data_IF_242319826337
#
_entry.id   IF_242319826337
#
_cell.length_a   1.000
_cell.length_b   1.000
_cell.length_c   1.000
_cell.angle_alpha   90.00
_cell.angle_beta   90.00
_cell.angle_gamma   90.00
#
_symmetry.space_group_name_H-M   'P 1'
#
loop_
_entity.id
_entity.type
_entity.pdbx_description
1 polymer ?
#
# COMPACT_ATOMS: atom_id res chain seq x y z
N UNK A 1 -19.17 16.68 2.30
CA UNK A 1 -17.91 16.37 2.08
C UNK A 1 -17.69 15.04 1.50
N UNK A 2 -17.23 15.03 0.29
CA UNK A 2 -16.64 13.87 -0.20
C UNK A 2 -15.73 12.88 0.40
N UNK A 3 -15.82 11.54 0.83
CA UNK A 3 -14.35 11.12 1.29
C UNK A 3 -13.85 10.80 0.07
N UNK A 4 -12.43 11.44 0.68
CA UNK A 4 -11.55 11.40 -0.30
C UNK A 4 -10.45 10.52 -0.16
N UNK A 5 -10.56 9.60 -1.11
CA UNK A 5 -10.13 8.15 -1.07
C UNK A 5 -8.85 8.37 -2.00
N UNK A 6 -7.69 7.91 -1.25
CA UNK A 6 -5.88 7.80 -1.68
C UNK A 6 -6.03 6.65 -2.37
N UNK A 7 -5.36 6.25 -3.60
CA UNK A 7 -5.23 5.28 -4.22
C UNK A 7 -3.19 5.04 -4.21
N UNK A 8 -2.87 4.09 -3.38
CA UNK A 8 -1.54 3.48 -3.72
C UNK A 8 -1.29 2.51 -4.61
N UNK A 9 -0.61 3.18 -5.48
CA UNK A 9 -0.15 2.53 -6.67
C UNK A 9 0.63 1.04 -6.25
N UNK A 10 0.81 -0.26 -6.61
CA UNK A 10 1.39 -0.90 -6.29
C UNK A 10 2.33 -1.67 -7.66
N UNK A 11 3.44 -2.18 -7.96
CA UNK A 11 3.96 -2.62 -9.14
C UNK A 11 4.59 -4.10 -8.58
N UNK A 12 4.70 -5.07 -9.56
CA UNK A 12 5.24 -6.08 -9.00
C UNK A 12 6.21 -6.83 -10.54
N UNK A 13 7.29 -7.35 -10.01
CA UNK A 13 8.36 -7.99 -10.51
C UNK A 13 7.73 -9.34 -11.23
N UNK A 14 8.28 -9.54 -12.45
CA UNK A 14 7.67 -11.12 -12.56
C UNK A 14 7.88 -12.33 -11.87
N UNK A 15 9.03 -12.39 -10.64
CA UNK A 15 8.76 -12.73 -9.36
C UNK A 15 8.00 -12.77 -8.54
N UNK A 16 7.02 -11.50 -8.53
CA UNK A 16 6.08 -11.52 -7.40
C UNK A 16 6.39 -10.56 -6.78
N UNK A 17 8.21 -10.45 -6.70
CA UNK A 17 8.38 -9.41 -5.30
C UNK A 17 7.85 -8.15 -6.03
N UNK A 18 7.64 -6.70 -5.13
CA UNK A 18 7.33 -5.48 -5.07
C UNK A 18 8.50 -4.60 -5.61
N UNK A 19 7.93 -3.97 -6.93
CA UNK A 19 9.32 -2.98 -7.47
C UNK A 19 9.45 -1.67 -6.51
N UNK A 20 8.09 -1.37 -7.06
CA UNK A 20 7.47 0.24 -6.13
C UNK A 20 6.19 -0.08 -5.68
N UNK A 21 5.92 0.90 -4.73
CA UNK A 21 4.55 1.09 -4.03
C UNK A 21 4.50 2.84 -3.62
N UNK A 22 3.54 3.40 -3.49
CA UNK A 22 3.19 4.76 -3.33
C UNK A 22 3.21 4.59 -1.94
N UNK A 23 2.76 5.99 -1.24
CA UNK A 23 2.70 6.76 0.42
C UNK A 23 3.44 5.56 1.24
N UNK A 24 4.80 5.11 0.58
CA UNK A 24 5.67 4.05 1.67
C UNK A 24 6.30 4.79 2.66
N UNK A 25 6.39 4.28 3.66
CA UNK A 25 7.41 5.23 4.81
C UNK A 25 9.14 5.07 4.46
N UNK A 26 9.86 5.76 4.92
CA UNK A 26 11.21 5.62 4.30
C UNK A 26 12.10 4.72 5.30
N UNK A 27 11.71 4.06 6.33
CA UNK A 27 12.28 3.21 6.42
C UNK A 27 12.39 1.72 6.61
N UNK A 28 11.07 1.66 5.44
CA UNK A 28 10.16 -0.09 5.25
C UNK A 28 11.03 0.15 3.70
N UNK A 29 11.01 -1.23 3.38
CA UNK A 29 11.31 -1.52 1.85
C UNK A 29 9.98 -1.21 0.91
N UNK A 30 9.66 -1.52 0.03
CA UNK A 30 8.71 -2.00 -0.66
C UNK A 30 7.72 -3.16 -0.44
N UNK A 31 8.31 -3.96 -0.16
CA UNK A 31 7.89 -5.47 0.35
C UNK A 31 7.48 -5.21 1.24
N UNK A 32 8.09 -4.52 2.20
CA UNK A 32 7.51 -5.10 3.88
C UNK A 32 6.35 -3.78 4.06
N UNK A 33 6.38 -2.95 3.41
CA UNK A 33 5.14 -1.81 3.27
C UNK A 33 4.14 -2.74 2.61
N UNK A 34 3.96 -3.60 1.52
CA UNK A 34 3.22 -3.84 0.76
C UNK A 34 2.62 -5.55 2.12
N UNK A 35 3.72 -5.93 2.19
CA UNK A 35 3.10 -7.44 3.48
C UNK A 35 2.12 -6.79 4.63
N UNK A 36 3.10 -5.34 5.18
CA UNK A 36 1.75 -5.17 5.94
C UNK A 36 0.23 -4.21 5.92
N UNK A 37 0.64 -3.71 4.78
CA UNK A 37 -1.09 -3.55 4.28
C UNK A 37 -1.41 -4.61 3.70
N UNK A 38 -1.53 -5.29 3.49
CA UNK A 38 -1.92 -6.89 3.24
C UNK A 38 -2.32 -7.20 4.42
N UNK A 39 -1.65 -7.25 5.51
CA UNK A 39 -2.27 -7.97 6.71
C UNK A 39 -3.43 -6.88 7.34
N UNK A 40 -3.30 -5.69 7.12
CA UNK A 40 -4.17 -4.76 7.89
C UNK A 40 -4.70 -3.96 7.38
N UNK A 41 -4.98 -3.83 5.81
CA UNK A 41 -5.72 -3.35 5.32
C UNK A 41 -6.43 -4.21 3.84
N UNK A 42 -6.33 -5.42 4.24
CA UNK A 42 -6.44 -6.55 2.29
C UNK A 42 -7.94 -6.25 2.13
N UNK A 43 -8.62 -5.46 2.67
CA UNK A 43 -10.35 -5.53 2.41
C UNK A 43 -10.13 -4.19 1.14
N UNK A 44 -9.19 -3.29 1.24
CA UNK A 44 -8.47 -2.10 0.38
C UNK A 44 -7.96 -2.66 -0.98
N UNK A 45 -7.47 -3.85 -0.99
CA UNK A 45 -6.59 -3.92 -1.98
C UNK A 45 -7.72 -4.81 -3.29
N UNK A 46 -6.86 -4.09 -4.63
CA UNK A 46 -7.69 -4.50 -5.67
C UNK A 46 -6.52 -4.91 -6.93
N UNK A 47 -5.96 -6.36 -7.12
CA UNK A 47 -5.41 -6.87 -8.30
C UNK A 47 -5.60 -6.10 -9.18
N UNK A 48 -4.40 -5.75 -10.22
CA UNK A 48 -4.65 -5.21 -11.88
C UNK A 48 -3.89 -6.31 -12.80
N UNK A 49 -4.45 -6.02 -13.91
CA UNK A 49 -3.64 -7.07 -14.76
C UNK A 49 -2.19 -6.23 -15.16
N UNK A 50 -1.08 -7.58 -15.56
CA UNK A 50 0.63 -6.81 -15.74
C UNK A 50 1.13 -6.66 -14.68
N UNK A 51 1.08 -7.47 -13.49
CA UNK A 51 2.21 -6.92 -12.46
C UNK A 51 1.68 -5.71 -11.30
N UNK A 52 -0.07 -5.21 -11.99
CA UNK A 52 -0.13 -4.45 -10.65
C UNK A 52 -1.19 -4.28 -9.95
N UNK A 53 -0.98 -3.74 -8.54
CA UNK A 53 -1.95 -3.29 -7.39
C UNK A 53 -2.45 -2.52 -7.25
N UNK A 54 -3.36 -2.00 -6.49
CA UNK A 54 -3.88 -0.49 -5.84
C UNK A 54 -4.37 -0.84 -4.45
N UNK A 55 -4.12 -0.12 -3.70
CA UNK A 55 -4.95 -0.07 -2.06
C UNK A 55 -5.93 1.33 -2.00
N UNK A 56 -6.96 0.97 -2.14
CA UNK A 56 -8.32 2.53 -2.09
C UNK A 56 -8.26 2.88 -0.55
N UNK A 57 -7.96 3.52 -0.23
CA UNK A 57 -8.24 3.94 1.45
C UNK A 57 -8.10 5.50 1.86
N UNK A 58 -8.92 5.90 2.80
CA UNK A 58 -8.85 7.12 2.65
C UNK A 58 -7.98 7.79 3.07
N UNK A 59 -7.82 8.99 2.68
CA UNK A 59 -6.86 10.01 2.75
C UNK A 59 -6.04 10.31 4.40
N UNK A 60 -7.29 10.57 5.01
CA UNK A 60 -6.92 10.58 6.22
C UNK A 60 -6.40 9.46 7.57
N UNK A 61 -6.21 8.39 6.85
CA UNK A 61 -6.30 7.67 7.34
C UNK A 61 -4.46 7.05 6.89
N UNK A 62 -3.96 7.39 5.98
CA UNK A 62 -2.57 7.29 5.42
C UNK A 62 -1.35 7.36 6.52
N UNK A 63 -1.46 8.88 6.92
CA UNK A 63 -0.14 8.97 7.93
C UNK A 63 -0.35 8.22 9.32
N UNK A 64 -1.57 8.10 9.62
CA UNK A 64 -1.70 6.88 10.77
C UNK A 64 -1.30 5.33 10.31
N UNK A 65 -1.17 4.99 8.92
CA UNK A 65 -1.25 3.70 8.53
C UNK A 65 0.75 3.77 8.38
N UNK A 66 0.76 4.63 8.16
CA UNK A 66 2.51 4.66 7.65
C UNK A 66 3.19 4.99 9.24
N UNK A 67 2.56 5.15 10.25
CA UNK A 67 2.85 5.78 11.50
C UNK A 67 3.06 4.58 12.47
N UNK A 68 1.94 3.88 12.58
CA UNK A 68 1.92 2.78 12.87
C UNK A 68 2.56 1.26 12.67
N UNK A 69 3.13 1.21 11.20
CA UNK A 69 4.20 0.09 10.31
C UNK A 69 5.75 0.67 10.79
N UNK A 70 5.82 1.66 10.74
CA UNK A 70 7.09 2.04 11.13
C UNK A 70 7.34 1.78 12.77
N UNK A 71 6.60 1.51 13.35
CA UNK A 71 6.40 1.52 14.50
C UNK A 71 6.66 -0.21 14.97
N UNK A 72 6.05 -1.21 14.46
CA UNK A 72 5.89 -2.59 14.76
C UNK A 72 7.24 -3.16 14.26
#
# INVERSE_FOLDING_TARGET
MGMESTVIHVRFAPNGTVVEIGERPEALSPQQWFNWLSLNVANHYRSLAGGRGVFKVAASDIDMLRKTANAS
#
